data_IF_817285362736
#
_entry.id   IF_817285362736
#
_cell.length_a   1.000
_cell.length_b   1.000
_cell.length_c   1.000
_cell.angle_alpha   90.00
_cell.angle_beta   90.00
_cell.angle_gamma   90.00
#
_symmetry.space_group_name_H-M   'P 1'
#
loop_
_entity.id
_entity.type
_entity.pdbx_description
1 polymer ?
#
# COMPACT_ATOMS: atom_id res chain seq x y z
N UNK A 1 27.83 -7.72 10.11
CA UNK A 1 28.26 -9.35 9.23
C UNK A 1 27.30 -8.86 7.95
N UNK A 2 27.82 -9.62 7.33
CA UNK A 2 27.39 -9.39 5.43
C UNK A 2 26.28 -10.52 5.12
N UNK A 3 25.78 -11.55 6.74
CA UNK A 3 24.34 -11.95 6.61
C UNK A 3 23.55 -10.75 7.17
N UNK A 4 24.35 -10.07 8.00
CA UNK A 4 22.59 -8.79 8.42
C UNK A 4 22.62 -7.91 7.52
N UNK A 5 23.33 -7.31 6.61
CA UNK A 5 23.15 -6.77 5.75
C UNK A 5 22.41 -7.50 4.44
N UNK A 6 22.65 -8.46 3.95
CA UNK A 6 21.48 -9.05 3.10
C UNK A 6 20.19 -9.62 3.86
N UNK A 7 19.50 -9.53 5.05
CA UNK A 7 18.64 -9.60 5.62
C UNK A 7 17.90 -8.11 5.33
N UNK A 8 18.89 -7.43 5.67
CA UNK A 8 18.09 -6.09 5.76
C UNK A 8 17.46 -5.52 4.60
N UNK A 9 18.98 -5.90 3.07
CA UNK A 9 17.85 -5.77 1.95
C UNK A 9 17.00 -6.60 1.69
N UNK A 10 16.40 -8.17 2.61
CA UNK A 10 15.64 -8.25 1.78
C UNK A 10 14.43 -7.70 3.02
N UNK A 11 13.79 -7.16 4.27
CA UNK A 11 13.31 -6.51 4.53
C UNK A 11 12.71 -5.51 4.03
N UNK A 12 14.02 -4.71 3.18
CA UNK A 12 13.47 -3.46 2.53
C UNK A 12 12.42 -4.17 0.94
N UNK A 13 13.15 -5.27 0.01
CA UNK A 13 12.78 -5.22 -0.92
C UNK A 13 11.05 -6.00 -0.40
N UNK A 14 10.94 -6.52 0.47
CA UNK A 14 9.73 -6.99 1.27
C UNK A 14 8.68 -5.80 1.27
N UNK A 15 9.55 -4.86 2.23
CA UNK A 15 8.42 -4.03 2.28
C UNK A 15 7.92 -3.11 0.79
N UNK A 16 8.76 -2.68 0.01
CA UNK A 16 8.68 -2.18 -1.21
C UNK A 16 7.29 -3.03 -1.78
N UNK A 17 7.84 -4.56 -2.28
CA UNK A 17 6.71 -5.42 -2.90
C UNK A 17 5.32 -5.25 -2.39
N UNK A 18 4.93 -4.78 -0.89
CA UNK A 18 4.10 -4.40 -0.38
C UNK A 18 3.14 -3.50 -0.38
N UNK A 19 4.18 -2.42 -0.72
CA UNK A 19 3.19 -0.83 -1.31
C UNK A 19 3.21 -0.98 -2.63
N UNK A 20 3.67 -1.91 -3.35
CA UNK A 20 3.14 -1.89 -4.92
C UNK A 20 2.20 -2.70 -5.40
N UNK A 21 2.01 -3.61 -4.60
CA UNK A 21 0.75 -3.74 -4.17
C UNK A 21 -0.65 -3.43 -3.85
N UNK A 22 -0.54 -2.65 -2.55
CA UNK A 22 -1.56 -1.47 -2.34
C UNK A 22 -1.72 -0.43 -2.70
N UNK A 23 -0.67 0.24 -3.27
CA UNK A 23 -0.78 1.08 -4.19
C UNK A 23 -1.55 0.34 -5.62
N UNK A 24 -0.96 -0.44 -6.23
CA UNK A 24 -1.99 -0.93 -7.61
C UNK A 24 -3.63 -1.62 -7.09
N UNK A 25 -3.70 -2.25 -6.00
CA UNK A 25 -5.03 -2.11 -5.39
C UNK A 25 -5.40 -0.48 -5.23
N UNK A 26 -5.16 -0.19 -4.89
CA UNK A 26 -5.39 1.50 -4.90
C UNK A 26 -6.32 2.52 -6.09
N UNK A 27 -4.80 1.93 -6.93
CA UNK A 27 -5.20 2.21 -8.22
C UNK A 27 -6.57 1.69 -8.91
N UNK A 28 -6.92 0.51 -9.20
CA UNK A 28 -7.82 -0.26 -9.53
C UNK A 28 -8.85 0.46 -8.68
N UNK A 29 -9.37 0.86 -7.35
CA UNK A 29 -10.46 0.97 -6.64
C UNK A 29 -10.69 2.05 -6.92
N UNK A 30 -9.72 3.28 -6.90
CA UNK A 30 -9.42 4.53 -7.55
C UNK A 30 -10.75 4.48 -9.37
N UNK A 31 -10.21 3.88 -9.71
CA UNK A 31 -10.60 3.49 -11.11
C UNK A 31 -12.05 3.19 -11.36
N UNK A 32 -11.98 2.32 -10.15
CA UNK A 32 -13.76 2.40 -10.06
C UNK A 32 -14.60 3.08 -9.40
N UNK A 33 -14.39 3.92 -8.56
CA UNK A 33 -14.87 5.10 -7.96
C UNK A 33 -14.73 6.66 -8.71
N UNK A 34 -13.94 6.76 -9.93
CA UNK A 34 -14.25 7.31 -10.94
C UNK A 34 -15.36 7.60 -11.54
N UNK A 35 -16.18 6.31 -11.97
CA UNK A 35 -17.15 6.06 -12.28
C UNK A 35 -18.53 6.80 -12.03
N UNK A 36 -19.01 7.87 -12.66
CA UNK A 36 -20.32 8.32 -12.36
C UNK A 36 -21.31 7.35 -12.11
N UNK A 37 -21.83 5.95 -13.21
CA UNK A 37 -22.93 5.41 -12.67
C UNK A 37 -22.89 4.69 -11.46
N UNK A 38 -21.41 4.43 -10.83
CA UNK A 38 -21.61 4.04 -9.73
C UNK A 38 -22.48 4.82 -8.22
N UNK A 39 -23.04 6.31 -8.44
CA UNK A 39 -23.38 6.57 -7.62
C UNK A 39 -25.08 6.85 -7.98
N UNK A 40 -25.71 6.40 -8.65
CA UNK A 40 -27.02 6.27 -9.64
C UNK A 40 -27.61 5.88 -7.91
N UNK A 41 -29.30 6.01 -8.09
CA UNK A 41 -30.23 6.35 -6.97
C UNK A 41 -29.83 3.84 -6.56
N UNK A 42 -29.79 3.69 -7.56
CA UNK A 42 -30.29 2.11 -7.59
C UNK A 42 -28.58 1.35 -6.83
N UNK A 43 -27.54 2.12 -6.79
CA UNK A 43 -26.41 1.94 -7.13
C UNK A 43 -25.43 2.24 -5.64
N UNK A 44 -26.52 3.25 -4.73
CA UNK A 44 -25.36 4.25 -3.74
C UNK A 44 -25.09 2.68 -2.47
N UNK A 45 -25.74 1.77 -2.15
CA UNK A 45 -25.05 0.96 -1.55
C UNK A 45 -23.39 0.07 -2.42
N UNK A 46 -23.55 -0.10 -3.61
CA UNK A 46 -22.36 -0.49 -3.99
C UNK A 46 -21.32 0.47 -4.02
N UNK A 47 -21.42 1.80 -4.40
CA UNK A 47 -20.39 2.89 -4.06
C UNK A 47 -19.40 3.12 -2.62
N UNK A 48 -20.87 2.42 -1.33
CA UNK A 48 -20.65 2.55 -0.10
C UNK A 48 -19.68 1.62 0.12
N UNK A 49 -19.82 0.62 -0.33
CA UNK A 49 -19.19 -0.55 -0.18
C UNK A 49 -17.58 -0.57 -0.80
N UNK A 50 -17.37 0.20 -2.04
CA UNK A 50 -15.80 0.24 -2.65
C UNK A 50 -15.54 1.09 -1.89
N UNK A 51 -16.05 2.19 -1.92
CA UNK A 51 -15.35 3.66 -1.07
C UNK A 51 -14.48 3.29 0.17
N UNK A 52 -15.35 2.60 1.33
CA UNK A 52 -14.74 1.55 2.63
C UNK A 52 -13.28 1.13 1.56
N UNK A 53 -13.44 -0.07 1.18
CA UNK A 53 -12.56 -0.43 0.69
C UNK A 53 -11.26 0.46 0.12
N UNK A 54 -11.26 1.13 -0.57
CA UNK A 54 -10.49 1.48 -0.92
C UNK A 54 -10.18 2.69 0.59
N UNK A 55 -10.90 3.14 1.46
CA UNK A 55 -10.76 3.42 2.68
C UNK A 55 -9.24 2.38 3.57
N UNK A 56 -10.04 1.58 3.49
CA UNK A 56 -8.99 -0.15 3.72
C UNK A 56 -7.60 0.27 3.51
N UNK A 57 -7.29 0.18 2.30
CA UNK A 57 -6.38 -0.09 1.26
C UNK A 57 -5.69 1.14 1.68
N UNK A 58 -5.67 2.28 1.55
CA UNK A 58 -5.24 3.75 1.66
C UNK A 58 -4.46 3.88 3.10
N UNK A 59 -5.35 2.96 4.10
CA UNK A 59 -4.62 2.97 5.66
C UNK A 59 -3.72 1.91 5.30
N UNK A 60 -4.19 1.00 4.39
CA UNK A 60 -2.77 -0.31 4.59
C UNK A 60 -1.68 0.05 3.82
N UNK A 61 -1.50 1.14 2.75
CA UNK A 61 -0.59 1.70 2.18
C UNK A 61 0.26 2.19 2.93
N UNK A 62 -0.40 3.58 3.85
CA UNK A 62 0.08 4.24 4.84
C UNK A 62 1.00 3.59 5.80
N UNK A 63 0.33 2.40 6.55
CA UNK A 63 1.06 1.60 7.07
C UNK A 63 2.32 0.85 7.35
N UNK A 64 2.59 0.22 5.28
CA UNK A 64 3.15 -0.12 4.79
C UNK A 64 4.18 0.70 3.92
N UNK A 65 4.10 2.11 3.83
CA UNK A 65 5.23 3.02 3.46
C UNK A 65 6.17 3.12 4.65
N UNK A 66 5.20 3.10 6.25
CA UNK A 66 5.83 3.82 7.00
C UNK A 66 6.78 2.36 7.46
N UNK A 67 6.50 1.09 7.16
CA UNK A 67 7.05 -0.19 7.80
C UNK A 67 8.36 0.12 6.33
N UNK A 68 8.64 0.70 5.50
CA UNK A 68 9.45 0.58 4.40
C UNK A 68 10.28 1.64 4.62
N UNK A 69 9.77 2.81 5.32
CA UNK A 69 11.12 3.90 5.29
C UNK A 69 11.79 3.54 6.96
N UNK A 70 11.10 3.02 7.82
CA UNK A 70 11.75 2.26 8.87
C UNK A 70 12.74 0.99 8.49
N UNK A 71 12.63 0.32 7.29
CA UNK A 71 13.81 -0.89 6.54
C UNK A 71 14.60 -0.01 6.18
N UNK A 72 14.20 1.20 5.31
CA UNK A 72 15.52 1.95 4.97
C UNK A 72 16.72 2.17 6.09
N UNK A 73 16.14 2.96 6.63
CA UNK A 73 16.54 3.62 7.68
C UNK A 73 17.23 2.88 8.38
N UNK A 74 16.92 1.80 8.81
CA UNK A 74 17.86 0.51 9.25
C UNK A 74 18.67 0.04 8.40
N UNK A 75 18.59 -0.08 7.17
CA UNK A 75 19.94 -0.43 6.42
C UNK A 75 20.61 0.38 5.82
N UNK A 76 19.94 1.69 5.93
CA UNK A 76 21.26 3.19 5.52
C UNK A 76 22.18 3.05 6.77
N UNK A 77 21.59 2.90 8.35
CA UNK A 77 22.23 3.16 9.44
C UNK A 77 23.58 1.88 9.77
N UNK A 78 22.91 0.26 8.69
CA UNK A 78 23.98 -0.37 9.21
C UNK A 78 25.19 -0.78 7.43
N UNK A 79 24.82 0.38 6.44
CA UNK A 79 25.53 0.83 5.68
C UNK A 79 26.89 1.44 5.87
N UNK A 80 26.32 2.42 6.72
CA UNK A 80 27.44 3.95 7.47
C UNK A 80 28.73 3.20 8.19
#
# INVERSE_FOLDING_TARGET
SRDALLALRAEVRKCESRVEKLQEMSEKLATKLADPALYDEDRVDEAAVWQRKYSEVCDGLERAEALWMRALEKLEAAEA
#
